data_IF_858134959374
#
_entry.id   IF_858134959374
#
_cell.length_a   1.000
_cell.length_b   1.000
_cell.length_c   1.000
_cell.angle_alpha   90.00
_cell.angle_beta   90.00
_cell.angle_gamma   90.00
#
_symmetry.space_group_name_H-M   'P 1'
#
loop_
_entity.id
_entity.type
_entity.pdbx_description
1 polymer ?
#
# COMPACT_ATOMS: atom_id res chain seq x y z
N UNK A 1 35.45 0.30 -1.03
CA UNK A 1 34.74 -1.14 -1.01
C UNK A 1 33.90 -1.63 0.42
N UNK A 2 34.15 -1.53 1.21
CA UNK A 2 33.46 -1.50 2.61
C UNK A 2 32.04 -0.73 2.64
N UNK A 3 31.99 0.51 2.34
CA UNK A 3 30.73 1.41 1.92
C UNK A 3 29.69 0.71 1.29
N UNK A 4 30.43 0.57 -0.06
CA UNK A 4 29.53 0.48 -1.42
C UNK A 4 28.80 -1.24 -1.03
N UNK A 5 29.39 -2.52 -0.25
CA UNK A 5 28.87 -3.39 0.13
C UNK A 5 27.96 -3.16 1.37
N UNK A 6 27.96 -1.92 2.11
CA UNK A 6 27.05 -1.55 3.08
C UNK A 6 25.61 -1.27 2.87
N UNK A 7 25.56 -0.28 1.45
CA UNK A 7 24.98 0.49 0.62
C UNK A 7 23.64 -0.89 -0.05
N UNK A 8 24.53 -1.83 -0.90
CA UNK A 8 24.11 -3.25 -1.14
C UNK A 8 23.06 -3.82 -0.35
N UNK A 9 23.63 -4.65 1.03
CA UNK A 9 22.65 -4.79 2.20
C UNK A 9 21.38 -4.08 2.84
N UNK A 10 21.49 -2.70 2.78
CA UNK A 10 20.72 -2.10 3.40
C UNK A 10 19.73 -1.65 2.33
N UNK A 11 20.14 -1.71 0.96
CA UNK A 11 19.22 -1.28 0.07
C UNK A 11 18.23 -3.21 -0.44
N UNK A 12 19.38 -3.96 -0.21
CA UNK A 12 18.34 -5.25 -0.19
C UNK A 12 17.41 -5.81 0.93
N UNK A 13 17.77 -4.94 2.34
CA UNK A 13 17.11 -5.50 3.20
C UNK A 13 15.87 -4.48 3.33
N UNK A 14 15.77 -2.94 2.34
CA UNK A 14 14.58 -2.55 1.68
C UNK A 14 13.51 -3.35 1.15
N UNK A 15 14.27 -3.80 0.50
CA UNK A 15 13.16 -4.56 -0.61
C UNK A 15 12.80 -5.85 -0.33
N UNK A 16 13.53 -7.06 1.06
CA UNK A 16 13.07 -7.76 1.36
C UNK A 16 11.70 -7.24 2.89
N UNK A 17 11.95 -6.11 2.92
CA UNK A 17 10.86 -5.34 3.74
C UNK A 17 9.64 -5.59 3.19
N UNK A 18 9.78 -4.92 1.90
CA UNK A 18 9.22 -4.62 0.83
C UNK A 18 8.06 -5.62 0.36
N UNK A 19 8.42 -6.51 0.32
CA UNK A 19 8.24 -8.08 0.08
C UNK A 19 7.24 -8.40 1.49
N UNK A 20 7.87 -8.36 2.19
CA UNK A 20 6.93 -8.81 3.60
C UNK A 20 5.57 -8.29 3.72
N UNK A 21 5.82 -6.85 3.90
CA UNK A 21 4.76 -5.66 3.46
C UNK A 21 3.47 -6.17 2.41
N UNK A 22 3.94 -6.55 1.26
CA UNK A 22 3.26 -7.32 0.08
C UNK A 22 2.29 -8.26 0.44
N UNK A 23 3.34 -9.34 1.08
CA UNK A 23 2.78 -10.41 1.72
C UNK A 23 1.86 -11.01 2.46
N UNK A 24 2.46 -10.26 3.94
CA UNK A 24 0.79 -9.27 5.00
C UNK A 24 -0.04 -9.29 4.47
N UNK A 25 0.37 -7.91 3.13
CA UNK A 25 -1.05 -7.41 3.27
C UNK A 25 -2.43 -8.18 2.17
N UNK A 26 -1.70 -9.12 1.36
CA UNK A 26 -2.01 -10.34 0.92
C UNK A 26 -2.81 -11.47 1.13
N UNK A 27 -1.88 -11.95 2.42
CA UNK A 27 -2.42 -12.60 3.43
C UNK A 27 -3.64 -12.03 4.39
N UNK A 28 -3.68 -11.19 4.89
CA UNK A 28 -4.73 -10.28 5.76
C UNK A 28 -6.03 -9.87 4.48
N UNK A 29 -6.13 -9.97 3.16
CA UNK A 29 -7.14 -10.00 2.16
C UNK A 29 -7.66 -11.40 1.92
N UNK A 30 -6.68 -12.33 1.51
CA UNK A 30 -7.62 -13.67 1.30
C UNK A 30 -7.60 -13.43 2.68
N UNK A 31 -7.76 -13.75 4.25
CA UNK A 31 -7.88 -14.23 5.06
C UNK A 31 -9.39 -13.62 5.69
N UNK A 32 -10.13 -12.83 4.46
CA UNK A 32 -11.00 -11.79 4.64
C UNK A 32 -10.74 -11.20 5.85
N UNK A 33 -9.93 -10.55 6.50
CA UNK A 33 -9.66 -9.89 8.05
C UNK A 33 -9.64 -8.51 7.22
N UNK A 34 -8.88 -8.21 6.05
CA UNK A 34 -9.32 -6.76 5.44
C UNK A 34 -9.13 -7.02 4.32
N UNK A 35 -10.13 -5.91 3.72
CA UNK A 35 -10.94 -5.82 2.21
C UNK A 35 -10.52 -4.80 1.48
N UNK A 36 -10.77 -4.80 -0.15
CA UNK A 36 -10.42 -3.90 -0.64
C UNK A 36 -10.65 -2.05 -0.24
N UNK A 37 -11.59 -2.38 0.48
CA UNK A 37 -12.15 -0.93 1.12
C UNK A 37 -10.89 -0.45 2.55
N UNK A 38 -9.95 -1.55 2.78
CA UNK A 38 -9.40 -0.91 4.30
C UNK A 38 -7.75 0.09 4.18
N UNK A 39 -8.08 1.47 4.71
CA UNK A 39 -6.77 1.94 4.20
C UNK A 39 -5.48 1.06 4.65
N UNK A 40 -5.35 0.37 5.87
CA UNK A 40 -4.40 -0.68 5.90
C UNK A 40 -4.13 -1.57 4.93
N UNK A 41 -4.79 -2.28 4.05
CA UNK A 41 -4.29 -2.86 3.05
C UNK A 41 -3.39 -1.93 1.70
N UNK A 42 -4.30 -0.64 1.55
CA UNK A 42 -3.22 -0.32 0.59
C UNK A 42 -2.52 0.30 1.18
N UNK A 43 -2.14 0.90 2.08
CA UNK A 43 -0.63 1.12 2.70
C UNK A 43 -0.02 0.87 3.07
N UNK A 44 -0.43 -0.94 2.92
CA UNK A 44 1.29 -1.82 3.03
C UNK A 44 1.53 -2.11 1.65
N UNK A 45 0.73 -2.00 0.90
CA UNK A 45 1.03 -1.89 -0.47
C UNK A 45 1.61 -1.11 -1.50
N UNK A 46 1.70 0.06 -0.64
CA UNK A 46 2.01 1.47 -1.24
C UNK A 46 3.41 1.43 -0.83
N UNK A 47 3.45 1.32 0.69
CA UNK A 47 5.13 1.24 1.10
C UNK A 47 5.91 0.09 0.80
N UNK A 48 5.12 -1.19 0.26
CA UNK A 48 5.95 -2.23 -0.52
C UNK A 48 6.04 -1.97 -1.63
N UNK A 49 5.79 -1.49 -2.10
CA UNK A 49 5.79 -0.94 -3.53
C UNK A 49 7.28 0.21 -3.43
N UNK A 50 7.04 1.01 -2.94
CA UNK A 50 8.13 2.19 -2.77
C UNK A 50 9.34 1.29 -2.56
N UNK A 51 9.45 0.32 -1.23
CA UNK A 51 10.90 -0.59 -0.90
C UNK A 51 11.45 -1.28 -2.11
N UNK A 52 10.40 -1.85 -3.02
CA UNK A 52 10.86 -2.57 -4.01
C UNK A 52 10.99 -1.92 -5.36
N UNK A 53 10.58 -0.91 -5.34
CA UNK A 53 11.11 -0.22 -6.68
C UNK A 53 12.40 0.38 -6.15
N UNK A 54 12.53 1.22 -5.25
CA UNK A 54 13.94 1.41 -4.72
C UNK A 54 15.14 0.03 -5.02
N UNK A 55 14.80 -1.07 -4.30
CA UNK A 55 15.64 -1.99 -4.64
C UNK A 55 15.60 -2.13 -5.82
N UNK A 56 15.13 -2.67 -6.91
CA UNK A 56 14.63 -2.98 -8.03
C UNK A 56 15.08 -2.12 -9.31
N UNK A 57 15.05 -0.78 -9.03
CA UNK A 57 15.90 0.41 -9.76
C UNK A 57 17.28 -0.20 -9.10
N UNK A 58 18.06 -0.44 -8.19
CA UNK A 58 19.43 -0.96 -7.52
C UNK A 58 19.73 -1.72 -8.64
N UNK A 59 19.20 -3.06 -8.89
CA UNK A 59 19.78 -4.49 -9.22
C UNK A 59 19.38 -4.04 -10.75
N UNK A 60 19.53 -2.77 -11.30
CA UNK A 60 19.05 -2.70 -12.56
C UNK A 60 18.24 -3.15 -13.51
N UNK A 61 17.20 -4.13 -12.99
CA UNK A 61 15.87 -4.75 -13.12
C UNK A 61 14.44 -4.38 -12.77
N UNK A 62 14.51 -3.40 -14.10
CA UNK A 62 13.80 -2.14 -14.87
C UNK A 62 12.07 -3.02 -15.14
N UNK A 63 12.19 -4.11 -15.30
CA UNK A 63 10.65 -4.42 -15.96
C UNK A 63 9.91 -4.54 -13.91
N UNK A 64 10.75 -5.04 -13.35
CA UNK A 64 10.04 -5.45 -11.56
C UNK A 64 10.21 -3.99 -11.11
N UNK A 65 10.86 -3.11 -11.62
CA UNK A 65 10.76 -1.81 -11.10
C UNK A 65 9.44 -1.00 -11.17
N UNK A 66 8.99 -1.06 -13.20
CA UNK A 66 8.07 -1.05 -13.32
C UNK A 66 6.72 -1.41 -12.75
N UNK A 67 7.07 -2.99 -12.99
CA UNK A 67 5.83 -3.38 -12.44
C UNK A 67 5.37 -2.96 -10.42
N UNK A 68 6.78 -2.73 -9.57
CA UNK A 68 6.02 -2.22 -8.55
C UNK A 68 5.85 -1.01 -8.57
N UNK A 69 6.58 -0.11 -9.39
CA UNK A 69 5.78 1.27 -9.66
C UNK A 69 4.32 1.29 -9.94
N UNK A 70 3.85 0.48 -10.90
CA UNK A 70 2.24 0.72 -11.29
C UNK A 70 1.46 -0.05 -10.18
N UNK A 71 2.53 -1.28 -9.52
CA UNK A 71 1.38 -1.72 -8.16
C UNK A 71 1.01 -0.57 -6.80
N UNK A 72 2.29 0.54 -6.36
CA UNK A 72 1.86 1.30 -6.21
C UNK A 72 1.00 2.34 -6.92
N UNK A 73 0.73 2.84 -8.03
CA UNK A 73 -0.78 3.47 -8.49
C UNK A 73 -1.78 3.13 -8.18
N UNK A 74 -1.97 1.94 -8.40
CA UNK A 74 -3.04 1.28 -8.16
C UNK A 74 -3.29 1.03 -6.53
N UNK A 75 -2.47 0.66 -5.55
CA UNK A 75 -2.86 1.01 -4.44
C UNK A 75 -3.18 2.79 -4.16
N UNK A 76 -2.42 3.44 -4.62
CA UNK A 76 -2.70 5.01 -4.20
C UNK A 76 -4.28 4.99 -4.71
N UNK A 77 -4.43 4.70 -6.14
CA UNK A 77 -6.20 4.94 -6.74
C UNK A 77 -7.05 4.21 -5.78
N UNK A 78 -7.11 3.31 -5.18
CA UNK A 78 -7.68 2.03 -4.12
C UNK A 78 -7.61 3.05 -3.12
N UNK A 79 -6.64 3.36 -2.62
CA UNK A 79 -6.48 4.14 -0.94
C UNK A 79 -7.25 5.46 -1.33
N UNK A 80 -7.16 6.71 -2.36
CA UNK A 80 -8.58 7.43 -2.40
C UNK A 80 -9.40 7.66 -2.95
N UNK A 81 -9.58 6.44 -3.48
CA UNK A 81 -11.25 5.99 -3.99
C UNK A 81 -12.20 5.86 -2.69
N UNK A 82 -11.36 4.56 -1.85
CA UNK A 82 -12.34 4.05 -0.47
C UNK A 82 -12.29 4.84 0.44
N UNK A 83 -11.48 5.89 0.68
CA UNK A 83 -11.22 6.70 1.75
C UNK A 83 -12.69 7.92 1.67
N UNK A 84 -12.65 8.07 0.20
CA UNK A 84 -14.35 9.25 -0.16
C UNK A 84 -15.80 8.47 0.15
N UNK A 85 -15.26 7.29 0.34
CA UNK A 85 -16.84 6.09 0.55
C UNK A 85 -16.97 6.16 1.96
N UNK A 86 -16.03 5.75 2.21
CA UNK A 86 -15.89 6.04 4.01
C UNK A 86 -16.74 7.37 4.43
N UNK A 87 -16.29 8.23 4.14
CA UNK A 87 -16.73 9.70 4.36
C UNK A 87 -18.35 9.89 4.57
N UNK A 88 -18.70 9.30 2.39
CA UNK A 88 -19.84 9.54 2.52
C UNK A 88 -21.01 8.86 3.10
N UNK A 89 -20.44 7.45 3.57
CA UNK A 89 -21.38 6.71 4.35
C UNK A 89 -22.03 7.30 5.77
N UNK A 90 -20.37 8.04 6.23
CA UNK A 90 -20.79 8.70 7.85
C UNK A 90 -21.69 9.75 7.78
N UNK A 91 -21.56 10.72 7.02
CA UNK A 91 -22.34 11.84 6.78
C UNK A 91 -24.03 11.62 6.69
N UNK A 92 -23.88 10.53 5.69
CA UNK A 92 -25.60 10.17 5.36
C UNK A 92 -26.31 8.90 6.51
N UNK A 93 -25.34 9.19 7.47
CA UNK A 93 -25.82 8.09 8.49
C UNK A 93 -26.39 9.13 9.73
N UNK A 94 -25.08 10.19 9.94
CA UNK A 94 -25.07 11.16 11.29
C UNK A 94 -26.55 12.12 10.35
N UNK A 95 -26.53 11.95 8.75
CA UNK A 95 -28.08 13.22 8.56
C UNK A 95 -29.05 12.02 8.73
N UNK A 96 -29.08 11.04 8.84
CA UNK A 96 -30.37 10.32 9.38
C UNK A 96 -30.94 10.22 10.73
N UNK A 97 -29.81 10.65 11.97
CA UNK A 97 -30.33 10.48 12.65
C UNK A 97 -30.54 11.84 13.72
N UNK A 98 -30.61 13.22 12.51
CA UNK A 98 -31.15 14.02 13.13
C UNK A 98 -32.28 14.32 13.18
N UNK A 99 -33.13 15.03 14.25
CA UNK A 99 -34.14 15.12 15.10
C UNK A 99 -35.40 15.98 13.89
N UNK A 100 -36.12 15.25 13.52
CA UNK A 100 -36.62 16.07 12.35
C UNK A 100 -37.68 17.45 13.46
N UNK A 101 -37.00 18.48 13.76
CA UNK A 101 -37.46 19.66 14.16
C UNK A 101 -38.84 20.04 12.90
N UNK A 102 -39.50 20.16 13.28
CA UNK A 102 -40.65 20.43 12.65
C UNK A 102 -41.74 22.09 13.67
#
# INVERSE_FOLDING_TARGET
MVSQTLISYSVQTLGWLGTLLFIVSYIQLNRGVWTLQDTKFHVYNILGSVFLVIDTVYDFSYAAAAANFFWGIVACYGLIKFRNQEKVKSDEFIESKKPNLI
#
